data_IF_166961207787
#
_entry.id   IF_166961207787
#
_cell.length_a   1.000
_cell.length_b   1.000
_cell.length_c   1.000
_cell.angle_alpha   90.00
_cell.angle_beta   90.00
_cell.angle_gamma   90.00
#
_symmetry.space_group_name_H-M   'P 1'
#
loop_
_entity.id
_entity.type
_entity.pdbx_description
1 polymer ?
#
# COMPACT_ATOMS: atom_id res chain seq x y z
N UNK A 1 -11.58 -2.85 23.75
CA UNK A 1 -10.85 -2.26 22.35
C UNK A 1 -11.35 -1.90 21.20
N UNK A 2 -11.96 -1.22 20.52
CA UNK A 2 -12.72 -0.85 18.97
C UNK A 2 -11.98 -1.03 17.81
N UNK A 3 -12.36 -2.24 17.49
CA UNK A 3 -12.09 -2.36 16.08
C UNK A 3 -12.35 -1.83 15.18
N UNK A 4 -13.71 -0.63 14.87
CA UNK A 4 -13.41 0.27 14.11
C UNK A 4 -12.28 1.34 14.10
N UNK A 5 -12.26 1.51 14.97
CA UNK A 5 -10.26 2.52 15.47
C UNK A 5 -9.08 1.69 14.51
N UNK A 6 -9.34 0.65 15.17
CA UNK A 6 -7.99 -0.65 14.48
C UNK A 6 -8.04 -0.58 13.12
N UNK A 7 -9.61 -0.97 12.93
CA UNK A 7 -9.47 -1.09 10.90
C UNK A 7 -9.55 0.28 10.25
N UNK A 8 -9.86 1.65 10.89
CA UNK A 8 -9.54 2.76 9.87
C UNK A 8 -7.38 2.84 10.55
N UNK A 9 -7.11 2.36 11.52
CA UNK A 9 -5.34 2.58 11.45
C UNK A 9 -4.94 1.60 10.78
N UNK A 10 -5.10 0.46 10.53
CA UNK A 10 -4.79 -0.09 9.63
C UNK A 10 -4.78 0.58 8.10
N UNK A 11 -6.03 0.87 7.60
CA UNK A 11 -6.85 1.18 5.73
C UNK A 11 -5.60 2.93 6.00
N UNK A 12 -5.58 3.52 6.75
CA UNK A 12 -4.99 4.92 6.71
C UNK A 12 -3.21 4.51 6.70
N UNK A 13 -2.58 3.33 7.33
CA UNK A 13 -1.52 2.95 7.57
C UNK A 13 -0.50 2.47 6.11
N UNK A 14 -2.08 1.64 5.67
CA UNK A 14 -1.59 0.95 3.97
C UNK A 14 -1.86 2.52 2.69
N UNK A 15 -2.89 3.48 3.17
CA UNK A 15 -2.66 4.39 2.24
C UNK A 15 -1.86 5.82 1.94
N UNK A 16 -1.00 6.10 3.61
CA UNK A 16 0.08 6.67 3.87
C UNK A 16 0.99 5.68 3.29
N UNK A 17 0.96 4.58 3.27
CA UNK A 17 2.66 3.59 2.77
C UNK A 17 2.11 3.37 1.06
N UNK A 18 1.30 3.19 0.36
CA UNK A 18 0.79 3.79 -0.86
C UNK A 18 1.33 4.95 -1.13
N UNK A 19 1.41 6.48 -0.89
CA UNK A 19 1.32 7.76 -0.90
C UNK A 19 2.91 7.63 -1.01
N UNK A 20 3.79 7.26 -0.05
CA UNK A 20 5.33 6.85 0.36
C UNK A 20 5.83 6.26 -0.78
N UNK A 21 5.08 5.65 -1.39
CA UNK A 21 5.70 4.67 -2.30
C UNK A 21 6.07 5.23 -3.68
N UNK A 22 4.68 6.28 -3.71
CA UNK A 22 4.81 7.17 -5.34
C UNK A 22 5.68 8.18 -5.11
N UNK A 23 5.86 8.69 -3.67
CA UNK A 23 6.58 9.68 -3.72
C UNK A 23 8.11 9.54 -3.48
N UNK A 24 8.44 7.99 -3.16
CA UNK A 24 9.60 7.56 -3.45
C UNK A 24 10.02 6.72 -4.81
N UNK A 25 9.37 6.37 -5.76
CA UNK A 25 9.49 6.31 -6.76
C UNK A 25 10.15 7.87 -8.05
N UNK A 26 9.11 8.89 -7.53
CA UNK A 26 9.33 9.87 -8.08
C UNK A 26 10.74 10.81 -7.82
N UNK A 27 11.41 9.92 -6.78
CA UNK A 27 12.38 10.61 -6.04
C UNK A 27 13.70 9.35 -6.53
N UNK A 28 13.40 8.46 -7.36
CA UNK A 28 14.36 7.77 -7.54
C UNK A 28 15.18 8.51 -9.06
N UNK A 29 16.59 8.38 -8.54
CA UNK A 29 17.32 9.00 -9.95
C UNK A 29 16.77 8.71 -10.95
N UNK A 30 16.57 9.07 -11.99
CA UNK A 30 16.52 8.78 -13.63
C UNK A 30 17.38 8.06 -13.92
N UNK A 31 16.79 6.50 -14.68
CA UNK A 31 18.03 5.68 -14.52
C UNK A 31 18.41 5.49 -15.86
N UNK A 32 17.87 4.72 -17.17
CA UNK A 32 18.35 5.28 -18.36
C UNK A 32 17.25 6.19 -19.02
N UNK A 33 16.43 6.98 -17.85
CA UNK A 33 15.28 7.72 -18.77
C UNK A 33 14.19 7.31 -19.33
N UNK A 34 13.70 6.19 -19.54
CA UNK A 34 12.81 5.88 -20.40
C UNK A 34 11.89 5.75 -19.07
N UNK A 35 11.55 5.98 -18.04
CA UNK A 35 10.12 6.00 -17.04
C UNK A 35 10.03 5.13 -16.66
N UNK A 36 10.44 4.06 -16.60
CA UNK A 36 10.04 2.00 -16.21
C UNK A 36 9.92 2.30 -14.73
N UNK A 37 10.48 3.14 -13.95
CA UNK A 37 10.17 3.44 -12.83
C UNK A 37 8.81 3.49 -12.34
N UNK A 38 7.97 4.11 -13.14
CA UNK A 38 6.53 4.18 -12.83
C UNK A 38 5.83 2.76 -13.27
N UNK A 39 6.49 1.47 -13.67
CA UNK A 39 5.80 0.50 -14.31
C UNK A 39 5.44 0.35 -12.49
N UNK A 40 6.17 0.46 -11.68
CA UNK A 40 6.53 -0.17 -10.28
C UNK A 40 5.05 0.13 -9.77
N UNK A 41 4.25 1.72 -9.77
CA UNK A 41 2.84 2.42 -9.83
C UNK A 41 2.16 1.29 -9.91
N UNK A 42 2.13 0.76 -10.99
CA UNK A 42 1.02 -0.53 -11.20
C UNK A 42 0.19 -1.59 -10.42
N UNK A 43 1.98 -2.52 -9.62
CA UNK A 43 1.28 -3.34 -8.55
C UNK A 43 1.37 -3.04 -7.50
N UNK A 44 1.59 -1.64 -7.06
CA UNK A 44 1.52 -1.26 -5.53
C UNK A 44 -0.01 -0.40 -5.92
N UNK A 45 -0.67 0.07 -7.01
CA UNK A 45 -1.79 0.29 -7.08
C UNK A 45 -2.92 -0.68 -7.07
N UNK A 46 -2.52 -1.71 -7.61
CA UNK A 46 -3.55 -2.88 -7.61
C UNK A 46 -3.12 -3.13 -6.34
N UNK A 47 -2.67 -3.21 -5.31
CA UNK A 47 -3.08 -3.77 -3.73
C UNK A 47 -3.40 -2.82 -3.11
N UNK A 48 -2.89 -1.50 -3.12
CA UNK A 48 -4.23 -0.17 -3.05
C UNK A 48 -5.83 -0.81 -2.78
N UNK A 49 -5.98 -0.48 -4.61
CA UNK A 49 -7.03 -1.17 -4.98
C UNK A 49 -7.81 -2.04 -4.38
N UNK A 50 -7.27 -3.23 -4.01
CA UNK A 50 -7.86 -4.39 -3.71
C UNK A 50 -7.63 -4.52 -2.58
N UNK A 51 -7.20 -4.12 -1.82
CA UNK A 51 -7.24 -4.44 -0.17
C UNK A 51 -6.94 -3.02 0.64
N UNK A 52 -6.88 -1.99 0.31
CA UNK A 52 -6.75 -0.96 0.79
C UNK A 52 -8.07 0.02 0.83
N UNK A 53 -8.83 0.10 -0.44
CA UNK A 53 -10.16 0.53 -0.55
C UNK A 53 -10.79 -0.52 0.23
N UNK A 54 -11.18 -1.94 -0.01
CA UNK A 54 -12.72 -2.39 0.56
C UNK A 54 -12.00 -2.37 1.87
N UNK A 55 -10.80 -2.20 2.56
CA UNK A 55 -10.54 -1.87 3.90
C UNK A 55 -11.30 -0.78 4.79
N UNK A 56 -11.20 0.41 3.93
CA UNK A 56 -11.37 1.83 4.14
C UNK A 56 -13.60 1.73 4.06
N UNK A 57 -14.00 0.68 3.35
CA UNK A 57 -15.62 0.51 2.96
C UNK A 57 -15.68 -0.13 4.07
N UNK A 58 -14.96 -1.37 4.94
CA UNK A 58 -15.28 -2.15 5.66
C UNK A 58 -15.49 -1.42 6.82
N UNK A 59 -13.95 -0.71 7.06
CA UNK A 59 -13.78 0.18 8.36
C UNK A 59 -15.24 1.09 8.59
N UNK A 60 -15.96 1.48 8.05
CA UNK A 60 -16.96 2.30 7.86
C UNK A 60 -18.29 1.38 8.79
N UNK A 61 -18.29 0.78 8.73
CA UNK A 61 -19.60 -0.52 9.04
C UNK A 61 -18.42 -1.01 10.61
N UNK A 62 -19.45 -1.26 11.76
CA UNK A 62 -18.84 -1.70 12.55
C UNK A 62 -19.43 -2.89 12.50
N UNK A 63 -20.01 -3.75 11.91
CA UNK A 63 -20.07 -5.33 12.31
C UNK A 63 -19.23 -5.94 11.20
N UNK A 64 -18.25 -5.56 10.55
CA UNK A 64 -17.23 -5.87 9.27
C UNK A 64 -15.62 -5.06 9.26
N UNK A 65 -15.75 -4.18 10.62
CA UNK A 65 -14.67 -3.70 11.22
C UNK A 65 -13.49 -4.92 11.57
N UNK A 66 -14.00 -6.20 12.37
CA UNK A 66 -12.83 -6.97 12.39
C UNK A 66 -12.02 -7.69 10.65
N UNK A 67 -13.53 -7.94 9.73
CA UNK A 67 -12.56 -8.00 8.40
C UNK A 67 -12.45 -7.39 7.68
N UNK A 68 -12.10 -6.32 8.20
CA UNK A 68 -11.56 -5.01 7.31
C UNK A 68 -10.08 -5.17 8.01
N UNK A 69 -10.15 -5.37 9.36
CA UNK A 69 -8.47 -5.66 9.95
C UNK A 69 -7.83 -6.59 9.13
N UNK A 70 -8.44 -7.70 8.98
CA UNK A 70 -7.90 -8.79 8.45
C UNK A 70 -7.72 -8.45 6.99
N UNK A 71 -8.81 -8.10 6.09
CA UNK A 71 -8.31 -7.73 4.53
C UNK A 71 -6.92 -6.38 4.55
N UNK A 72 -6.87 -5.21 5.23
CA UNK A 72 -6.09 -4.77 5.59
C UNK A 72 -4.35 -4.82 5.84
N UNK A 73 -4.88 -5.91 6.89
CA UNK A 73 -3.18 -6.75 7.47
C UNK A 73 -2.66 -7.97 6.25
N UNK A 74 -3.18 -8.34 5.95
CA UNK A 74 -3.24 -8.55 4.23
C UNK A 74 -2.66 -7.74 2.95
N UNK A 75 -3.41 -6.90 2.96
CA UNK A 75 -2.30 -5.56 2.33
C UNK A 75 -1.55 -4.96 2.64
N UNK A 76 -1.41 -4.75 3.76
CA UNK A 76 0.27 -4.21 4.14
C UNK A 76 1.49 -5.54 4.01
N UNK A 77 0.81 -6.38 4.54
CA UNK A 77 1.97 -7.62 4.43
C UNK A 77 1.95 -8.28 2.53
N UNK A 78 1.09 -7.72 1.58
CA UNK A 78 1.70 -7.60 0.34
C UNK A 78 2.21 -6.53 -0.01
N UNK A 79 1.50 -5.32 0.36
CA UNK A 79 2.81 -3.94 0.17
C UNK A 79 3.88 -3.70 0.46
N UNK A 80 4.58 -4.83 1.71
CA UNK A 80 5.82 -5.01 2.23
C UNK A 80 6.87 -5.63 1.41
N UNK A 81 6.46 -6.88 1.03
CA UNK A 81 6.55 -8.00 0.07
C UNK A 81 7.07 -7.01 -1.21
N UNK A 82 6.00 -6.84 -1.91
CA UNK A 82 6.52 -6.24 -3.06
C UNK A 82 7.32 -5.03 -3.37
N UNK A 83 7.01 -4.03 -2.16
CA UNK A 83 7.94 -2.61 -1.91
C UNK A 83 9.60 -3.48 -1.56
N UNK A 84 9.48 -4.66 -0.65
CA UNK A 84 11.08 -4.90 -0.72
C UNK A 84 11.45 -5.66 -1.81
N UNK A 85 10.97 -6.01 -2.63
CA UNK A 85 11.63 -6.53 -4.04
C UNK A 85 12.18 -5.47 -4.83
N UNK A 86 10.60 -4.39 -5.41
CA UNK A 86 11.44 -2.81 -5.86
C UNK A 86 12.38 -2.08 -5.21
N UNK A 87 12.84 -2.11 -4.01
CA UNK A 87 14.07 -1.62 -3.15
C UNK A 87 15.64 -2.34 -3.19
N UNK A 88 15.00 -3.80 -4.13
CA UNK A 88 16.45 -4.19 -4.85
C UNK A 88 16.65 -4.29 -6.03
N UNK A 89 15.57 -3.64 -6.79
CA UNK A 89 15.54 -3.18 -8.06
C UNK A 89 16.19 -1.80 -8.16
N UNK A 90 15.76 -1.56 -7.29
CA UNK A 90 16.03 0.51 -7.67
C UNK A 90 17.10 0.55 -7.53
N UNK A 91 18.04 1.47 -8.44
CA UNK A 91 19.33 2.02 -8.26
C UNK A 91 19.75 2.54 -7.09
N UNK A 92 21.14 2.01 -6.19
CA UNK A 92 21.41 2.15 -5.12
C UNK A 92 22.39 3.73 -5.31
N UNK A 93 22.11 4.68 -4.90
CA UNK A 93 23.15 5.87 -5.33
C UNK A 93 24.46 5.77 -4.80
#
# INVERSE_FOLDING_TARGET
MNFRKIAALVASAGTLFWLYTFYAIAHVPPGDGTGFEWLAVFPLGTIFGLFFLPAWLLAASERLSRLSIMVGLCGLIAFAVVWAQLLNEFPKS
#
